data_IF_423172955200
#
_entry.id   IF_423172955200
#
_cell.length_a   1.000
_cell.length_b   1.000
_cell.length_c   1.000
_cell.angle_alpha   90.00
_cell.angle_beta   90.00
_cell.angle_gamma   90.00
#
_symmetry.space_group_name_H-M   'P 1'
#
loop_
_entity.id
_entity.type
_entity.pdbx_description
1 polymer ?
#
# COMPACT_ATOMS: atom_id res chain seq x y z
N UNK A 1 13.75 1.28 14.15
CA UNK A 1 13.11 2.00 13.29
C UNK A 1 14.01 2.59 12.91
N UNK A 2 14.83 1.39 12.08
CA UNK A 2 15.73 1.09 10.75
C UNK A 2 15.27 0.60 9.35
N UNK A 3 14.40 -0.36 9.83
CA UNK A 3 14.27 -1.56 8.26
C UNK A 3 12.89 -0.76 7.54
N UNK A 4 12.85 0.27 7.60
CA UNK A 4 11.64 1.31 6.66
C UNK A 4 12.64 1.77 5.50
N UNK A 5 13.79 1.67 5.71
CA UNK A 5 14.79 3.08 5.26
C UNK A 5 15.09 2.20 4.27
N UNK A 6 15.44 0.43 4.08
CA UNK A 6 15.81 0.15 2.86
C UNK A 6 15.10 -0.24 2.23
N UNK A 7 13.49 -0.43 2.80
CA UNK A 7 12.44 -0.50 1.59
C UNK A 7 11.61 0.60 0.87
N UNK A 8 11.66 0.52 -0.52
CA UNK A 8 10.97 1.35 -1.51
C UNK A 8 9.61 1.01 -1.41
N UNK A 9 8.68 1.63 -1.30
CA UNK A 9 7.72 1.56 -2.42
C UNK A 9 7.13 1.90 -3.10
N UNK A 10 6.70 0.65 -4.11
CA UNK A 10 6.44 0.88 -5.31
C UNK A 10 5.30 0.75 -6.21
N UNK A 11 4.70 0.32 -5.13
CA UNK A 11 3.11 0.67 -5.91
C UNK A 11 2.26 0.63 -4.71
N UNK A 12 0.54 0.88 -5.00
CA UNK A 12 -0.24 1.54 -3.75
C UNK A 12 -1.09 0.48 -4.97
N UNK A 13 -2.10 -0.22 -4.07
CA UNK A 13 -2.94 -1.28 -4.78
C UNK A 13 -4.43 -0.94 -3.69
N UNK A 14 -5.59 -0.85 -4.22
CA UNK A 14 -6.62 -0.64 -3.69
C UNK A 14 -7.20 -2.20 -3.88
N UNK A 15 -6.55 -2.50 -5.33
CA UNK A 15 -7.44 -4.11 -5.91
C UNK A 15 -7.10 -4.65 -5.62
N UNK A 16 -7.20 -5.96 -4.92
CA UNK A 16 -6.98 -7.14 -4.56
C UNK A 16 -6.07 -8.13 -6.17
N UNK A 17 -6.91 -7.77 -7.09
CA UNK A 17 -6.62 -8.76 -8.42
C UNK A 17 -4.99 -7.66 -8.82
N UNK A 18 -5.11 -6.46 -8.96
CA UNK A 18 -3.72 -5.73 -8.95
C UNK A 18 -2.66 -6.13 -7.87
N UNK A 19 -3.02 -6.42 -6.60
CA UNK A 19 -1.66 -6.72 -5.59
C UNK A 19 -1.47 -8.67 -6.06
N UNK A 20 -1.89 -8.87 -6.60
CA UNK A 20 -1.96 -10.84 -6.83
C UNK A 20 -1.06 -10.74 -8.13
N UNK A 21 -1.58 -9.71 -9.04
CA UNK A 21 -0.48 -9.65 -10.12
C UNK A 21 1.10 -9.10 -10.26
N UNK A 22 1.03 -8.08 -9.32
CA UNK A 22 2.20 -7.46 -8.37
C UNK A 22 3.38 -8.89 -8.18
N UNK A 23 2.39 -9.16 -6.73
CA UNK A 23 3.42 -10.59 -6.41
C UNK A 23 3.71 -11.30 -6.85
N UNK A 24 2.82 -12.08 -8.11
CA UNK A 24 3.58 -13.19 -9.11
C UNK A 24 4.46 -12.10 -9.91
N UNK A 25 4.48 -11.66 -10.28
CA UNK A 25 5.38 -10.66 -11.08
C UNK A 25 6.98 -10.67 -10.63
N UNK A 26 6.82 -9.82 -9.11
CA UNK A 26 7.92 -10.21 -8.00
C UNK A 26 7.87 -11.28 -7.65
N UNK A 27 7.06 -12.20 -7.42
CA UNK A 27 7.72 -13.85 -7.38
C UNK A 27 8.72 -14.50 -8.34
N UNK A 28 8.23 -13.90 -9.43
CA UNK A 28 8.71 -14.52 -10.95
C UNK A 28 9.98 -13.99 -11.02
N UNK A 29 10.33 -12.86 -10.77
CA UNK A 29 11.73 -12.26 -10.55
C UNK A 29 12.18 -12.27 -9.36
N UNK A 30 12.11 -13.16 -8.33
CA UNK A 30 12.66 -13.92 -7.46
C UNK A 30 12.67 -12.60 -5.88
N UNK A 31 11.97 -11.68 -6.25
CA UNK A 31 12.15 -10.63 -5.74
C UNK A 31 11.27 -10.53 -4.93
N UNK A 32 11.92 -10.40 -3.09
CA UNK A 32 11.22 -10.37 -1.71
C UNK A 32 10.17 -9.06 -1.69
N UNK A 33 9.05 -9.42 -1.66
CA UNK A 33 8.28 -8.06 -1.44
C UNK A 33 7.47 -8.13 -0.47
N UNK A 34 6.93 -7.19 0.56
CA UNK A 34 6.17 -6.81 1.75
C UNK A 34 4.81 -6.16 1.30
N UNK A 35 3.85 -6.67 1.41
CA UNK A 35 2.59 -5.96 0.96
C UNK A 35 2.07 -5.74 2.63
N UNK A 36 1.65 -4.43 2.73
CA UNK A 36 1.07 -3.73 4.06
C UNK A 36 -0.10 -2.84 3.54
N UNK A 37 -1.19 -3.44 4.48
CA UNK A 37 -2.75 -2.94 3.78
C UNK A 37 -2.88 -1.76 4.85
N UNK A 38 -3.26 -0.54 4.40
CA UNK A 38 -3.53 0.17 5.41
C UNK A 38 -5.15 1.22 5.20
N UNK A 39 -5.80 1.29 6.35
CA UNK A 39 -7.23 1.74 5.68
C UNK A 39 -6.80 3.68 5.69
N UNK A 40 -6.59 4.12 4.24
CA UNK A 40 -6.34 5.43 3.57
C UNK A 40 -7.37 6.30 5.11
N UNK A 41 -8.76 6.24 5.09
CA UNK A 41 -9.78 6.95 6.46
C UNK A 41 -9.14 6.99 7.30
N UNK A 42 -7.65 6.18 7.72
CA UNK A 42 -7.07 6.36 9.20
C UNK A 42 -6.61 7.52 9.02
N UNK A 43 -6.32 8.32 7.82
CA UNK A 43 -5.24 9.76 8.22
C UNK A 43 -6.11 11.19 9.52
N UNK A 44 -6.44 10.45 10.21
CA UNK A 44 -6.46 11.33 11.57
C UNK A 44 -7.54 10.26 12.40
N UNK A 45 -7.22 9.34 13.10
CA UNK A 45 -7.51 9.08 14.78
C UNK A 45 -7.60 9.90 15.64
N UNK A 46 -6.75 11.23 15.18
CA UNK A 46 -6.67 12.44 16.18
C UNK A 46 -7.53 13.46 15.90
N UNK A 47 -8.33 13.61 14.07
CA UNK A 47 -9.32 14.16 13.91
C UNK A 47 -10.34 13.77 13.77
N UNK A 48 -10.75 12.40 13.50
CA UNK A 48 -11.97 12.25 13.19
C UNK A 48 -12.90 11.62 15.11
N UNK A 49 -12.30 11.59 16.03
CA UNK A 49 -12.49 11.95 17.03
C UNK A 49 -13.50 13.15 17.46
N UNK A 50 -12.83 14.19 16.86
CA UNK A 50 -13.56 15.37 16.76
C UNK A 50 -14.58 15.94 15.52
N UNK A 51 -14.50 15.26 14.47
CA UNK A 51 -15.24 15.25 13.55
C UNK A 51 -16.67 13.85 14.04
N UNK A 52 -16.39 12.86 14.16
CA UNK A 52 -17.83 12.08 14.71
C UNK A 52 -18.52 12.38 15.96
N UNK A 53 -18.33 13.51 16.28
CA UNK A 53 -19.25 14.16 17.07
C UNK A 53 -20.29 15.27 16.63
N UNK A 54 -19.60 15.81 15.43
CA UNK A 54 -20.42 16.87 14.72
C UNK A 54 -21.15 16.21 13.31
N UNK A 55 -20.57 15.08 12.42
CA UNK A 55 -21.71 14.72 11.23
C UNK A 55 -22.19 13.81 11.60
N UNK A 56 -23.12 13.90 12.31
CA UNK A 56 -24.07 12.07 11.86
C UNK A 56 -24.09 11.90 10.27
N UNK A 57 -23.66 10.09 10.34
CA UNK A 57 -24.08 9.91 9.47
C UNK A 57 -23.56 10.36 7.61
N UNK A 58 -22.22 10.68 7.60
CA UNK A 58 -21.96 10.79 6.52
C UNK A 58 -20.87 9.74 5.90
N UNK A 59 -21.66 8.39 5.02
CA UNK A 59 -20.62 7.58 4.39
C UNK A 59 -19.44 7.69 3.97
N UNK A 60 -18.83 7.88 4.69
CA UNK A 60 -16.96 7.97 4.88
C UNK A 60 -16.94 5.84 4.58
N UNK A 61 -16.63 5.19 3.04
CA UNK A 61 -16.65 4.30 2.65
C UNK A 61 -14.94 3.80 3.17
N UNK A 62 -14.86 2.55 3.77
CA UNK A 62 -13.57 2.83 4.17
C UNK A 62 -12.92 1.84 2.89
N UNK A 63 -11.69 2.86 2.69
CA UNK A 63 -10.65 2.53 1.73
C UNK A 63 -9.20 2.23 1.68
N UNK A 64 -9.66 0.86 1.80
CA UNK A 64 -8.57 -0.08 2.22
C UNK A 64 -7.52 0.02 0.83
N UNK A 65 -6.03 0.61 1.33
CA UNK A 65 -5.32 0.56 -0.21
C UNK A 65 -4.39 -0.62 0.76
N UNK A 66 -3.65 -1.49 -0.19
CA UNK A 66 -2.48 -2.19 -0.40
C UNK A 66 -1.50 -1.63 -0.66
N UNK A 67 -0.02 -0.96 0.52
CA UNK A 67 1.36 -0.63 -0.14
C UNK A 67 1.82 -1.58 -0.40
N UNK A 68 2.67 -1.64 -1.44
CA UNK A 68 3.44 -2.70 -2.03
C UNK A 68 5.10 -2.51 -1.55
N UNK A 69 5.93 -3.09 -0.76
CA UNK A 69 7.27 -2.73 -0.40
C UNK A 69 8.29 -3.69 -1.39
N UNK A 70 9.42 -3.21 -1.82
CA UNK A 70 10.74 -4.11 -2.06
C UNK A 70 11.54 -3.74 -1.44
N UNK A 71 12.68 -4.41 -1.34
CA UNK A 71 13.86 -3.99 -1.10
C UNK A 71 14.73 -2.80 -1.82
N UNK A 72 15.35 -1.97 -1.69
CA UNK A 72 15.64 -0.61 -2.19
C UNK A 72 16.86 -1.19 -3.79
N UNK A 73 17.42 -2.17 -3.69
CA UNK A 73 18.06 -3.30 -4.30
C UNK A 73 17.52 -3.85 -5.65
N UNK A 74 16.19 -3.79 -5.46
CA UNK A 74 14.81 -4.42 -6.48
C UNK A 74 14.18 -3.08 -6.61
N UNK A 75 13.74 -2.32 -6.35
CA UNK A 75 13.20 -1.12 -6.52
C UNK A 75 12.86 -0.58 -8.22
N UNK A 76 14.17 -0.36 -8.19
CA UNK A 76 13.75 -0.38 -9.66
C UNK A 76 13.45 -1.03 -10.60
N UNK A 77 13.82 -2.59 -10.54
CA UNK A 77 13.19 -3.63 -10.98
C UNK A 77 11.73 -4.11 -11.20
N UNK A 78 11.78 -3.38 -9.75
CA UNK A 78 9.81 -3.64 -9.31
C UNK A 78 9.29 -2.63 -9.89
N UNK A 79 9.93 -1.47 -9.82
CA UNK A 79 9.04 -0.47 -10.32
C UNK A 79 8.61 -0.29 -11.91
N UNK A 80 10.23 -0.86 -12.99
CA UNK A 80 9.69 -1.56 -14.39
C UNK A 80 8.91 -2.63 -14.12
N UNK A 81 8.56 -3.37 -13.68
CA UNK A 81 7.77 -4.86 -13.85
C UNK A 81 6.29 -3.95 -13.75
N UNK A 82 6.16 -3.45 -12.51
CA UNK A 82 4.58 -2.75 -12.28
C UNK A 82 4.49 -1.82 -13.39
N UNK A 83 5.07 -0.76 -14.01
CA UNK A 83 5.00 0.00 -15.18
C UNK A 83 4.84 -1.03 -16.44
N UNK A 84 5.44 -1.87 -16.53
CA UNK A 84 4.95 -3.10 -17.10
C UNK A 84 3.61 -3.61 -17.41
N UNK A 85 2.92 -3.95 -16.07
CA UNK A 85 2.04 -4.60 -16.28
C UNK A 85 0.37 -3.92 -16.16
#
# INVERSE_FOLDING_TARGET
>A
MLERFFKSQVATVSDSTYCHRITDALTAAGIKCYCKTKDVNQRSVFDATRMRAQIGTFGIKPQYITEIFVDKENAELASHIIHTL
#
